data_IF_076009008764
#
_entry.id   IF_076009008764
#
_cell.length_a   1.000
_cell.length_b   1.000
_cell.length_c   1.000
_cell.angle_alpha   90.00
_cell.angle_beta   90.00
_cell.angle_gamma   90.00
#
_symmetry.space_group_name_H-M   'P 1'
#
loop_
_entity.id
_entity.type
_entity.pdbx_description
1 polymer ?
#
# COMPACT_ATOMS: atom_id res chain seq x y z
N UNK A 1 -3.51 30.39 -15.10
CA UNK A 1 -2.45 29.01 -14.32
C UNK A 1 -1.37 29.18 -14.43
N UNK A 2 -0.55 29.24 -13.38
CA UNK A 2 0.99 28.96 -12.57
C UNK A 2 1.67 27.71 -13.16
N UNK A 3 2.10 27.53 -14.22
CA UNK A 3 2.74 26.15 -14.60
C UNK A 3 3.80 25.66 -13.59
N UNK A 4 2.96 24.44 -12.82
CA UNK A 4 3.21 23.66 -11.98
C UNK A 4 4.81 23.38 -11.93
N UNK A 5 4.93 23.05 -13.00
CA UNK A 5 6.46 22.41 -13.68
C UNK A 5 7.54 23.80 -13.38
N UNK A 6 7.28 24.71 -13.63
CA UNK A 6 8.39 26.14 -13.89
C UNK A 6 8.10 26.16 -12.27
N UNK A 7 7.47 25.89 -11.70
CA UNK A 7 7.55 26.37 -10.22
C UNK A 7 8.41 25.66 -9.30
N UNK A 8 8.41 24.12 -9.86
CA UNK A 8 8.99 22.87 -9.14
C UNK A 8 10.55 23.37 -9.86
N UNK A 9 10.99 23.34 -11.06
CA UNK A 9 12.26 23.21 -11.33
C UNK A 9 13.23 24.77 -10.86
N UNK A 10 12.26 25.96 -10.64
CA UNK A 10 11.96 27.11 -10.14
C UNK A 10 13.04 26.76 -8.42
N UNK A 11 12.30 25.93 -7.93
CA UNK A 11 12.72 25.55 -6.50
C UNK A 11 13.76 24.80 -6.53
N UNK A 12 13.66 23.66 -7.24
CA UNK A 12 15.34 22.83 -7.20
C UNK A 12 16.47 23.89 -7.56
N UNK A 13 16.80 24.75 -8.43
CA UNK A 13 17.37 25.49 -8.77
C UNK A 13 18.20 26.41 -7.71
N UNK A 14 16.45 27.01 -6.63
CA UNK A 14 17.16 27.59 -5.36
C UNK A 14 17.59 26.72 -4.62
N UNK A 15 17.34 25.34 -4.19
CA UNK A 15 17.52 24.57 -3.27
C UNK A 15 19.18 24.51 -3.51
N UNK A 16 19.35 24.15 -4.73
CA UNK A 16 20.82 24.07 -4.59
C UNK A 16 21.80 25.62 -4.72
N UNK A 17 20.93 26.74 -4.46
CA UNK A 17 21.92 28.11 -4.21
C UNK A 17 22.30 29.00 -5.40
N UNK A 18 22.00 28.48 -6.94
CA UNK A 18 22.81 29.09 -7.67
C UNK A 18 21.76 29.55 -8.49
N UNK A 19 22.21 30.47 -9.63
CA UNK A 19 21.77 31.41 -10.18
C UNK A 19 21.05 30.76 -11.55
N UNK A 20 20.00 31.53 -12.19
CA UNK A 20 19.70 31.15 -13.50
C UNK A 20 20.38 31.16 -14.66
N UNK A 21 21.81 31.84 -14.50
CA UNK A 21 23.06 31.99 -15.23
C UNK A 21 23.71 30.03 -15.29
N UNK A 22 23.93 30.21 -13.87
CA UNK A 22 24.66 29.07 -13.46
C UNK A 22 23.97 27.44 -13.88
N UNK A 23 23.03 27.77 -13.45
CA UNK A 23 21.74 26.55 -13.80
C UNK A 23 21.77 26.12 -14.97
N UNK A 24 21.23 27.22 -16.18
CA UNK A 24 22.10 26.94 -17.66
C UNK A 24 23.02 26.15 -17.73
N UNK A 25 24.38 26.17 -17.34
CA UNK A 25 25.42 25.71 -17.55
C UNK A 25 25.64 24.41 -17.69
N UNK A 26 24.78 23.85 -16.45
CA UNK A 26 24.84 22.57 -15.79
C UNK A 26 24.24 21.57 -17.00
N UNK A 27 23.64 22.06 -18.26
CA UNK A 27 22.79 21.37 -19.21
C UNK A 27 24.01 21.26 -20.55
N UNK A 28 23.58 20.09 -21.60
CA UNK A 28 23.97 20.17 -22.70
C UNK A 28 23.32 20.22 -23.91
N UNK A 29 23.04 20.76 -24.90
CA UNK A 29 23.94 22.38 -24.85
C UNK A 29 23.84 23.42 -23.96
N UNK A 30 24.41 24.08 -23.08
CA UNK A 30 24.29 24.77 -22.23
C UNK A 30 22.31 25.90 -22.61
N UNK A 31 22.02 25.90 -21.45
CA UNK A 31 20.98 26.70 -21.65
C UNK A 31 21.32 28.09 -21.43
N UNK A 32 20.68 29.08 -21.76
CA UNK A 32 20.61 30.59 -21.55
C UNK A 32 20.02 31.23 -19.93
N UNK A 33 20.12 32.66 -20.14
CA UNK A 33 19.23 32.69 -18.49
C UNK A 33 17.95 33.06 -18.72
N UNK A 34 17.67 33.51 -20.45
CA UNK A 34 16.67 33.47 -20.80
C UNK A 34 15.73 32.55 -21.01
N UNK A 35 16.38 31.32 -20.95
CA UNK A 35 16.31 29.68 -21.77
C UNK A 35 15.65 29.30 -20.26
N UNK A 36 16.12 28.99 -19.19
CA UNK A 36 15.70 29.15 -17.75
C UNK A 36 14.85 29.97 -17.13
N UNK A 37 14.97 30.98 -17.04
CA UNK A 37 13.52 31.84 -16.53
C UNK A 37 12.04 31.97 -17.61
N UNK A 38 12.24 31.44 -18.80
CA UNK A 38 10.95 30.86 -19.26
C UNK A 38 10.77 29.56 -19.11
N UNK A 39 11.09 28.55 -18.90
CA UNK A 39 11.35 27.15 -18.34
C UNK A 39 10.47 27.20 -16.51
N UNK A 40 11.03 28.22 -15.71
CA UNK A 40 10.58 28.61 -14.42
C UNK A 40 9.40 29.37 -14.16
N UNK A 41 9.34 30.58 -15.28
CA UNK A 41 8.27 31.10 -15.57
C UNK A 41 6.66 30.10 -16.51
N UNK A 42 7.19 29.04 -17.12
CA UNK A 42 6.02 28.08 -17.92
C UNK A 42 5.96 28.45 -19.07
N UNK A 43 6.67 29.77 -20.09
CA UNK A 43 6.38 30.03 -20.77
C UNK A 43 7.03 28.84 -21.71
N UNK A 44 8.09 28.15 -22.00
CA UNK A 44 7.96 26.60 -22.15
C UNK A 44 8.62 25.37 -21.66
N UNK A 45 8.96 24.27 -22.32
CA UNK A 45 9.33 23.29 -21.34
C UNK A 45 10.38 22.73 -21.67
N UNK A 46 11.23 22.30 -20.50
CA UNK A 46 12.66 21.32 -21.28
C UNK A 46 12.14 20.11 -22.13
N UNK A 47 13.27 19.71 -22.82
CA UNK A 47 13.06 18.44 -23.39
C UNK A 47 13.18 17.56 -22.40
N UNK A 48 13.13 15.97 -22.73
CA UNK A 48 13.05 14.60 -22.28
C UNK A 48 14.88 14.78 -20.98
N UNK A 49 15.79 15.14 -21.88
CA UNK A 49 17.06 15.20 -21.42
C UNK A 49 17.27 16.12 -20.22
N UNK A 50 16.88 17.11 -20.71
CA UNK A 50 17.25 18.10 -19.51
C UNK A 50 16.17 17.85 -18.47
N UNK A 51 14.70 17.63 -18.86
CA UNK A 51 13.94 17.40 -17.63
C UNK A 51 15.04 16.31 -16.51
N UNK A 52 15.27 14.69 -17.07
CA UNK A 52 16.09 14.36 -16.36
C UNK A 52 17.02 14.86 -15.58
N UNK A 53 17.70 15.35 -16.35
CA UNK A 53 18.90 15.81 -15.64
C UNK A 53 19.04 17.09 -14.93
N UNK A 54 17.39 17.93 -14.36
CA UNK A 54 17.01 19.01 -13.32
C UNK A 54 16.53 17.55 -12.28
N UNK A 55 15.92 16.67 -12.45
CA UNK A 55 15.42 15.96 -11.48
C UNK A 55 16.67 15.13 -10.82
N UNK A 56 17.82 14.90 -11.72
CA UNK A 56 18.73 14.50 -11.17
C UNK A 56 19.67 15.18 -10.34
N UNK A 57 19.48 16.61 -10.50
CA UNK A 57 20.58 17.71 -10.09
C UNK A 57 19.95 17.64 -8.85
N UNK A 58 18.16 18.06 -8.75
CA UNK A 58 17.70 17.83 -7.50
C UNK A 58 16.83 16.96 -6.67
N UNK A 59 17.80 15.82 -6.87
CA UNK A 59 17.77 14.15 -6.17
C UNK A 59 15.67 13.95 -6.50
N UNK A 60 15.24 14.47 -7.48
CA UNK A 60 13.36 14.32 -7.17
C UNK A 60 12.95 13.84 -8.30
N UNK A 61 12.10 12.79 -8.54
CA UNK A 61 11.25 12.34 -9.62
C UNK A 61 11.10 13.50 -11.10
N UNK A 62 11.27 12.25 -11.84
CA UNK A 62 10.79 13.55 -13.13
C UNK A 62 8.95 13.38 -13.65
N UNK A 63 8.23 12.59 -12.47
CA UNK A 63 6.73 12.93 -12.24
C UNK A 63 6.82 14.10 -11.62
N UNK A 64 7.76 14.27 -10.13
CA UNK A 64 7.10 15.35 -9.77
C UNK A 64 7.53 16.75 -10.10
N UNK A 65 8.72 16.72 -11.15
CA UNK A 65 9.02 18.10 -11.79
C UNK A 65 7.98 18.19 -13.02
N UNK A 66 7.21 17.36 -13.20
CA UNK A 66 6.00 17.07 -14.64
C UNK A 66 4.21 17.49 -13.57
N UNK A 67 4.59 17.45 -12.32
CA UNK A 67 3.33 17.37 -11.76
C UNK A 67 2.47 15.80 -11.68
N UNK A 68 2.86 14.72 -12.41
CA UNK A 68 1.94 13.78 -12.27
C UNK A 68 2.12 12.54 -10.82
N UNK A 69 3.30 13.44 -10.04
CA UNK A 69 3.70 12.42 -8.90
C UNK A 69 4.20 13.70 -7.85
N UNK A 70 3.70 13.35 -6.57
CA UNK A 70 3.71 14.05 -5.30
C UNK A 70 5.18 13.83 -4.80
N UNK A 71 5.90 12.37 -5.19
CA UNK A 71 7.33 12.09 -5.03
C UNK A 71 8.62 12.66 -5.15
N UNK A 72 8.49 13.62 -4.16
CA UNK A 72 9.60 14.79 -4.36
C UNK A 72 10.90 14.11 -3.49
N UNK A 73 11.66 12.83 -4.25
CA UNK A 73 12.70 12.11 -4.13
C UNK A 73 13.11 11.33 -5.47
N UNK A 74 14.27 11.12 -5.37
CA UNK A 74 14.20 10.04 -7.08
C UNK A 74 13.89 8.86 -6.89
N UNK A 75 13.94 8.01 -7.50
CA UNK A 75 13.46 6.35 -7.43
C UNK A 75 14.50 5.91 -6.97
N UNK A 76 15.56 6.01 -7.31
CA UNK A 76 17.17 5.33 -6.90
C UNK A 76 17.52 5.91 -5.73
N UNK A 77 17.50 6.96 -4.94
CA UNK A 77 17.08 7.24 -3.66
C UNK A 77 16.28 6.39 -2.97
N UNK A 78 15.27 6.31 -3.16
CA UNK A 78 13.70 6.02 -2.34
C UNK A 78 13.83 4.56 -2.27
N UNK A 79 14.20 3.92 -3.11
CA UNK A 79 14.63 2.69 -3.62
C UNK A 79 15.84 2.39 -2.57
N UNK A 80 16.68 3.05 -2.44
CA UNK A 80 17.61 3.12 -1.71
C UNK A 80 17.19 2.90 0.26
N UNK A 81 16.25 4.14 0.56
CA UNK A 81 15.46 4.08 1.70
C UNK A 81 14.75 2.80 1.89
N UNK A 82 13.97 2.57 1.15
CA UNK A 82 13.31 1.48 0.85
C UNK A 82 13.96 -0.09 1.38
N UNK A 83 15.40 -0.08 1.13
CA UNK A 83 16.26 -1.29 0.88
C UNK A 83 16.75 -1.53 2.34
N UNK A 84 17.11 0.30 3.04
CA UNK A 84 17.78 0.59 4.31
C UNK A 84 16.60 -0.82 5.31
N UNK A 85 15.40 0.84 5.33
CA UNK A 85 14.43 0.23 6.23
C UNK A 85 13.98 -1.43 6.16
N UNK A 86 14.23 -2.20 4.80
CA UNK A 86 13.74 -3.28 4.79
C UNK A 86 15.11 -4.52 5.58
N UNK A 87 16.17 -3.93 5.37
CA UNK A 87 17.06 -4.75 5.84
C UNK A 87 18.01 -4.09 7.60
N UNK A 88 16.95 -2.99 8.36
CA UNK A 88 16.82 -2.60 9.35
C UNK A 88 15.81 -3.47 10.41
N UNK A 89 14.72 -4.17 9.71
CA UNK A 89 13.73 -5.09 9.70
C UNK A 89 14.13 -6.08 10.24
N UNK A 90 15.05 -6.53 9.01
CA UNK A 90 15.96 -8.05 9.49
C UNK A 90 17.07 -8.24 10.33
N UNK A 91 17.49 -7.26 10.68
CA UNK A 91 18.78 -7.08 11.63
C UNK A 91 18.24 -6.70 12.31
N UNK A 92 17.68 -5.84 12.87
CA UNK A 92 17.05 -4.90 14.20
C UNK A 92 15.72 -4.98 14.76
N UNK A 93 15.04 -6.03 14.00
CA UNK A 93 13.24 -6.79 14.43
C UNK A 93 13.47 -6.92 16.12
N UNK A 94 13.58 -6.02 17.02
CA UNK A 94 13.27 -6.38 18.48
C UNK A 94 11.79 -6.03 18.56
N UNK A 95 11.06 -5.48 17.90
CA UNK A 95 9.84 -5.04 18.21
C UNK A 95 8.82 -6.04 17.04
N UNK A 96 9.52 -6.80 16.10
CA UNK A 96 8.60 -7.35 14.94
C UNK A 96 8.57 -8.87 16.24
N UNK A 97 7.24 -9.67 15.74
CA UNK A 97 6.92 -10.63 15.95
C UNK A 97 7.95 -12.10 14.91
N UNK A 98 8.38 -13.36 15.34
CA UNK A 98 9.08 -13.77 14.95
C UNK A 98 8.27 -14.60 13.20
N UNK A 99 6.96 -14.30 13.59
CA UNK A 99 6.16 -14.83 12.09
C UNK A 99 6.40 -13.20 11.30
N UNK A 100 6.47 -12.15 11.33
CA UNK A 100 6.60 -10.90 10.46
C UNK A 100 8.15 -11.11 9.73
N UNK A 101 9.31 -11.75 10.79
CA UNK A 101 10.33 -12.10 10.16
C UNK A 101 10.43 -12.86 9.12
N UNK A 102 9.70 -14.15 9.51
CA UNK A 102 9.59 -15.03 8.22
C UNK A 102 9.17 -14.62 7.17
N UNK A 103 8.33 -13.63 7.20
CA UNK A 103 7.69 -13.35 6.27
C UNK A 103 8.27 -12.28 4.78
N UNK A 104 9.02 -11.45 5.97
CA UNK A 104 10.53 -10.77 4.96
C UNK A 104 11.13 -11.35 4.37
N UNK A 105 11.64 -12.50 5.25
CA UNK A 105 13.02 -13.27 4.25
C UNK A 105 12.57 -14.11 3.40
N UNK A 106 11.25 -13.87 3.23
CA UNK A 106 10.73 -14.61 1.69
C UNK A 106 10.68 -13.39 0.06
N UNK A 107 11.63 -12.54 0.59
CA UNK A 107 11.69 -11.38 -0.19
C UNK A 107 12.95 -11.31 -0.39
N UNK A 108 13.76 -11.87 0.56
CA UNK A 108 15.44 -11.65 0.78
C UNK A 108 15.97 -12.96 -0.37
N UNK A 109 15.68 -12.17 -1.50
CA UNK A 109 16.07 -13.53 -2.92
C UNK A 109 16.45 -11.78 -3.87
N UNK A 110 16.77 -12.46 -5.14
CA UNK A 110 16.84 -12.19 -6.85
C UNK A 110 15.93 -11.02 -7.02
N UNK A 111 15.11 -11.20 -6.39
CA UNK A 111 13.87 -10.04 -6.29
C UNK A 111 13.15 -8.92 -5.74
N UNK A 112 13.82 -9.03 -4.67
CA UNK A 112 13.82 -7.93 -3.70
C UNK A 112 13.95 -6.70 -4.51
N UNK A 113 14.77 -6.46 -5.00
CA UNK A 113 14.51 -4.72 -5.67
C UNK A 113 13.28 -4.85 -6.97
N UNK A 114 12.55 -5.31 -7.29
CA UNK A 114 11.33 -5.64 -7.96
C UNK A 114 10.24 -5.71 -7.17
N UNK A 115 10.67 -6.30 -5.72
CA UNK A 115 9.04 -6.33 -4.65
C UNK A 115 9.47 -4.79 -4.48
N UNK A 116 10.52 -4.66 -3.83
CA UNK A 116 10.75 -2.96 -3.09
C UNK A 116 10.14 -1.80 -4.05
N UNK A 117 10.37 -2.02 -5.33
CA UNK A 117 10.07 -0.81 -6.53
C UNK A 117 8.35 -0.93 -6.44
N UNK A 118 7.95 -2.23 -6.80
CA UNK A 118 6.46 -2.34 -6.47
C UNK A 118 5.92 -1.48 -5.08
N UNK A 119 6.63 -2.10 -3.93
CA UNK A 119 5.86 -0.83 -2.43
C UNK A 119 5.89 0.25 -3.23
N UNK A 120 6.88 0.61 -3.35
CA UNK A 120 7.57 2.64 -3.48
C UNK A 120 6.76 3.21 -4.47
N UNK A 121 6.25 2.48 -5.92
CA UNK A 121 4.91 2.93 -5.96
C UNK A 121 3.63 2.87 -5.78
N UNK A 122 3.68 1.89 -4.90
CA UNK A 122 2.34 1.58 -4.11
C UNK A 122 2.01 3.06 -3.02
N UNK A 123 3.34 3.13 -2.04
CA UNK A 123 3.17 4.29 -1.37
C UNK A 123 2.94 5.26 -1.79
N UNK A 124 3.71 5.66 -3.07
CA UNK A 124 3.77 7.32 -3.69
C UNK A 124 2.36 7.74 -4.42
N UNK A 125 1.65 6.76 -4.51
CA UNK A 125 0.33 6.74 -4.94
C UNK A 125 -0.74 6.90 -4.03
N UNK A 126 -0.21 6.85 -2.90
CA UNK A 126 -1.19 6.77 -1.26
C UNK A 126 -1.46 8.94 -1.58
N UNK A 127 -2.53 9.19 -1.43
CA UNK A 127 -3.40 10.64 -1.65
C UNK A 127 -2.95 11.17 -0.83
N UNK A 128 -1.55 12.12 -0.47
CA UNK A 128 -1.15 13.18 0.56
C UNK A 128 -1.75 14.42 0.56
N UNK A 129 -2.40 14.72 1.72
CA UNK A 129 -2.53 16.20 1.71
C UNK A 129 -1.14 17.14 1.13
N UNK A 130 -1.86 18.68 1.30
CA UNK A 130 -0.70 19.63 0.25
C UNK A 130 0.06 19.62 1.25
N UNK A 131 -0.15 19.58 2.67
CA UNK A 131 0.83 19.83 3.76
C UNK A 131 1.44 18.76 4.72
N UNK A 132 1.33 17.42 3.70
CA UNK A 132 1.72 16.37 4.53
C UNK A 132 3.47 15.89 3.66
N UNK A 133 4.19 16.96 3.76
CA UNK A 133 5.39 17.05 2.44
C UNK A 133 6.43 15.86 3.08
N UNK A 134 6.26 15.38 4.13
CA UNK A 134 7.79 14.83 4.74
C UNK A 134 7.10 13.22 4.18
N UNK A 135 6.32 12.66 3.92
CA UNK A 135 5.52 11.56 3.12
C UNK A 135 6.30 11.21 2.24
N UNK A 136 6.67 12.72 1.35
CA UNK A 136 6.86 12.82 -0.23
C UNK A 136 8.10 12.83 -0.53
N UNK A 137 8.63 13.30 1.03
CA UNK A 137 10.08 13.60 0.75
C UNK A 137 11.21 12.47 1.56
N UNK A 138 10.55 11.43 2.14
CA UNK A 138 11.13 10.37 3.28
C UNK A 138 12.15 10.90 4.05
N UNK A 139 11.79 12.35 4.39
CA UNK A 139 13.15 12.95 5.05
C UNK A 139 12.56 12.34 6.63
N UNK A 140 11.01 12.20 7.23
CA UNK A 140 10.35 11.14 8.17
C UNK A 140 10.30 10.05 7.47
N UNK A 141 11.22 8.74 8.11
CA UNK A 141 10.61 7.49 7.55
C UNK A 141 9.51 6.67 8.51
N UNK A 142 9.17 7.37 9.60
CA UNK A 142 8.39 6.44 10.43
C UNK A 142 7.07 6.08 10.41
N UNK A 143 6.41 6.74 8.95
CA UNK A 143 5.54 6.13 8.70
C UNK A 143 5.74 4.84 7.38
N UNK A 144 7.04 5.36 6.66
CA UNK A 144 7.31 4.21 5.79
C UNK A 144 7.24 2.86 6.35
N UNK A 145 8.42 2.96 7.66
CA UNK A 145 8.83 2.19 8.44
C UNK A 145 7.44 1.25 8.68
N UNK A 146 6.10 1.50 9.31
CA UNK A 146 4.87 1.16 9.52
C UNK A 146 4.54 0.53 8.31
N UNK A 147 4.26 1.44 7.14
CA UNK A 147 3.58 0.77 6.10
C UNK A 147 4.07 -0.71 5.33
N UNK A 148 5.49 -0.43 5.51
CA UNK A 148 6.31 -0.99 4.55
C UNK A 148 6.37 -2.64 5.02
N UNK A 149 6.81 -2.91 6.54
CA UNK A 149 6.33 -3.90 6.98
C UNK A 149 4.81 -5.11 6.52
N UNK A 150 3.47 -4.02 7.18
CA UNK A 150 2.26 -4.42 6.15
C UNK A 150 2.18 -4.82 4.87
N UNK A 151 2.86 -3.57 4.53
CA UNK A 151 2.64 -4.33 2.58
C UNK A 151 3.38 -5.21 2.73
N UNK A 152 4.59 -5.90 2.33
CA UNK A 152 5.51 -6.83 2.61
C UNK A 152 4.51 -7.59 3.39
N UNK A 153 4.20 -7.96 4.38
CA UNK A 153 3.44 -9.11 4.84
C UNK A 153 1.81 -9.32 4.14
N UNK A 154 1.53 -8.24 3.55
CA UNK A 154 -0.17 -8.59 2.98
C UNK A 154 0.48 -9.39 1.30
N UNK A 155 1.38 -8.81 0.76
CA UNK A 155 2.60 -9.06 -0.37
C UNK A 155 2.69 -10.76 0.18
N UNK A 156 3.69 -11.23 0.94
CA UNK A 156 3.58 -12.53 1.08
C UNK A 156 2.12 -13.46 1.56
N UNK A 157 1.77 -12.90 2.15
CA UNK A 157 0.03 -13.34 2.54
C UNK A 157 -0.35 -13.85 0.72
N UNK A 158 -0.31 -13.32 -0.33
CA UNK A 158 -1.19 -13.27 -1.45
C UNK A 158 -0.33 -14.34 -2.09
N UNK A 159 1.13 -14.13 -1.98
CA UNK A 159 2.24 -14.93 -3.08
C UNK A 159 2.49 -16.58 -2.44
N UNK A 160 2.52 -16.54 -1.22
CA UNK A 160 2.54 -18.05 -0.60
C UNK A 160 1.21 -18.46 0.24
N UNK A 161 1.00 -19.70 -1.11
CA UNK A 161 -0.77 -19.85 -1.03
C UNK A 161 -0.60 -21.08 0.77
N UNK A 162 -0.49 -21.15 1.38
CA UNK A 162 -0.74 -22.35 2.85
C UNK A 162 -2.17 -22.21 3.10
N UNK A 163 -2.68 -23.18 4.19
CA UNK A 163 -4.11 -23.20 4.90
C UNK A 163 -3.88 -21.59 5.80
N UNK A 164 -2.63 -21.55 6.74
CA UNK A 164 -2.56 -20.52 7.67
C UNK A 164 -3.05 -18.90 6.60
N UNK A 165 -2.15 -18.74 5.55
CA UNK A 165 -2.42 -17.76 5.03
C UNK A 165 -3.36 -17.50 4.36
N UNK A 166 -4.41 -18.38 3.84
CA UNK A 166 -6.03 -19.06 3.95
C UNK A 166 -6.68 -18.05 4.34
N UNK A 167 -6.87 -18.73 5.93
CA UNK A 167 -7.14 -18.47 7.08
C UNK A 167 -7.34 -16.77 7.58
N UNK A 168 -6.15 -16.25 7.40
CA UNK A 168 -5.52 -14.91 8.22
C UNK A 168 -6.52 -14.27 6.83
N UNK A 169 -6.39 -14.53 5.50
CA UNK A 169 -6.33 -13.42 4.45
C UNK A 169 -8.25 -13.36 4.46
N UNK A 170 -9.04 -14.63 5.26
CA UNK A 170 -10.20 -14.96 5.26
C UNK A 170 -10.95 -13.79 6.71
N UNK A 171 -10.00 -13.80 7.59
CA UNK A 171 -10.73 -13.07 8.62
C UNK A 171 -10.01 -11.62 8.23
N UNK A 172 -9.41 -11.01 7.82
CA UNK A 172 -8.98 -9.86 7.36
C UNK A 172 -10.23 -8.83 6.44
N UNK A 173 -10.99 -9.98 5.52
CA UNK A 173 -11.56 -9.87 5.36
C UNK A 173 -13.19 -9.35 5.56
N UNK A 174 -13.17 -10.01 6.82
CA UNK A 174 -14.50 -9.62 8.34
C UNK A 174 -14.53 -8.20 8.58
N UNK A 175 -15.59 -7.24 8.10
CA UNK A 175 -15.76 -6.33 8.33
C UNK A 175 -15.19 -5.75 9.88
N UNK A 176 -14.15 -4.63 10.16
CA UNK A 176 -14.21 -4.05 11.87
C UNK A 176 -15.32 -3.91 12.44
N UNK A 177 -15.37 -4.36 13.57
CA UNK A 177 -16.13 -3.65 14.69
C UNK A 177 -16.11 -2.17 14.44
N UNK A 178 -14.99 -1.03 14.07
CA UNK A 178 -15.75 0.07 13.84
C UNK A 178 -16.36 0.56 12.65
N UNK A 179 -16.54 -0.18 11.45
CA UNK A 179 -17.10 0.09 10.48
C UNK A 179 -18.48 -0.53 11.09
N UNK A 180 -19.05 -1.34 11.56
CA UNK A 180 -20.61 -1.73 12.05
C UNK A 180 -20.79 -0.60 13.11
N UNK A 181 -19.69 0.07 13.93
CA UNK A 181 -19.99 0.97 15.24
C UNK A 181 -20.39 2.68 14.44
N UNK A 182 -19.64 2.38 13.69
CA UNK A 182 -20.06 4.04 13.28
C UNK A 182 -20.93 4.01 11.99
N UNK A 183 -21.75 2.69 11.48
CA UNK A 183 -22.91 2.62 10.51
C UNK A 183 -24.23 3.56 10.80
N UNK A 184 -24.57 4.92 10.40
CA UNK A 184 -25.15 5.55 10.38
C UNK A 184 -25.08 6.73 11.25
N UNK A 185 -23.53 6.88 11.43
CA UNK A 185 -22.88 8.23 11.66
C UNK A 185 -22.78 9.31 10.54
N UNK A 186 -22.92 10.58 11.02
CA UNK A 186 -23.14 11.35 9.83
C UNK A 186 -22.58 12.74 10.16
N UNK A 187 -21.40 13.61 9.60
CA UNK A 187 -21.01 15.09 9.91
C UNK A 187 -19.78 14.65 11.15
N UNK A 188 -19.04 14.09 11.47
CA UNK A 188 -18.13 13.88 12.07
C UNK A 188 -17.40 14.98 11.90
N UNK A 189 -16.88 15.15 13.56
CA UNK A 189 -16.43 16.16 13.97
C UNK A 189 -15.76 16.16 15.13
N UNK A 190 -14.32 16.53 15.15
CA UNK A 190 -13.20 16.49 16.22
C UNK A 190 -12.66 17.52 16.41
N UNK A 191 -12.27 18.17 17.68
CA UNK A 191 -11.52 19.10 17.87
C UNK A 191 -10.72 18.78 19.07
N UNK A 192 -9.90 19.06 18.89
CA UNK A 192 -8.67 19.25 20.22
C UNK A 192 -8.82 20.31 21.30
N UNK A 193 -9.61 20.03 22.12
CA UNK A 193 -9.65 21.20 23.21
C UNK A 193 -8.46 22.55 23.61
N UNK A 194 -7.40 21.69 23.27
CA UNK A 194 -6.61 23.16 23.18
C UNK A 194 -6.33 24.02 22.33
N UNK A 195 -7.60 23.94 21.27
CA UNK A 195 -7.94 24.58 19.72
C UNK A 195 -9.06 25.37 20.12
N UNK A 196 -9.57 25.51 21.11
CA UNK A 196 -11.27 25.63 21.30
C UNK A 196 -10.93 27.87 21.90
N UNK A 197 -11.89 27.92 21.48
CA UNK A 197 -12.55 29.52 21.83
C UNK A 197 -12.36 29.50 23.60
N UNK A 198 -11.58 29.97 24.48
CA UNK A 198 -11.75 30.34 25.58
C UNK A 198 -12.37 31.00 25.98
N UNK A 199 -12.74 32.22 25.26
CA UNK A 199 -13.84 33.02 25.29
C UNK A 199 -15.40 32.23 25.76
N UNK A 200 -15.95 30.88 25.21
CA UNK A 200 -16.86 30.25 25.46
C UNK A 200 -16.85 29.85 26.90
N UNK A 201 -15.53 29.95 27.79
CA UNK A 201 -15.96 29.56 28.95
C UNK A 201 -16.42 30.87 29.88
N UNK A 202 -16.17 31.79 29.69
CA UNK A 202 -17.03 33.12 30.06
C UNK A 202 -17.97 33.56 30.50
N UNK A 203 -19.09 32.62 30.33
CA UNK A 203 -20.28 32.54 30.97
C UNK A 203 -20.37 31.31 31.68
N UNK A 204 -19.20 30.20 31.67
CA UNK A 204 -19.57 29.05 32.98
C UNK A 204 -19.48 28.94 33.84
N UNK A 205 -19.40 28.23 34.78
CA UNK A 205 -19.30 28.38 36.24
C UNK A 205 -17.13 28.24 36.36
N UNK A 206 -17.06 28.94 37.60
CA UNK A 206 -15.58 28.40 37.94
C UNK A 206 -15.00 27.20 37.84
N UNK A 207 -15.71 26.33 38.64
CA UNK A 207 -16.02 24.56 38.50
C UNK A 207 -15.51 24.28 37.06
N UNK A 208 -16.19 24.53 36.56
CA UNK A 208 -16.42 23.99 34.72
C UNK A 208 -15.22 24.66 34.11
N UNK A 209 -14.68 25.50 34.56
CA UNK A 209 -13.58 26.72 33.92
C UNK A 209 -12.56 25.73 34.31
N UNK A 210 -12.28 25.82 35.55
CA UNK A 210 -10.91 24.62 36.05
C UNK A 210 -10.83 23.52 35.51
N UNK A 211 -12.31 22.69 35.56
CA UNK A 211 -12.23 21.00 34.77
C UNK A 211 -12.20 21.06 33.64
N UNK A 212 -12.27 22.09 32.69
CA UNK A 212 -11.94 22.03 30.80
C UNK A 212 -10.10 22.68 31.09
N UNK A 213 -9.67 23.40 31.52
CA UNK A 213 -8.61 23.63 31.92
C UNK A 213 -8.08 22.79 31.97
N UNK A 214 -8.23 21.76 32.92
CA UNK A 214 -7.55 20.33 33.31
C UNK A 214 -7.54 19.54 32.04
N UNK A 215 -8.54 19.50 31.74
CA UNK A 215 -8.56 18.61 29.92
C UNK A 215 -7.80 19.25 29.25
N UNK A 216 -7.66 20.12 28.81
CA UNK A 216 -6.96 20.66 27.76
C UNK A 216 -5.57 20.28 28.33
N UNK A 217 -4.79 20.64 29.30
CA UNK A 217 -3.73 20.66 29.90
C UNK A 217 -3.51 18.94 29.58
N UNK A 218 -4.71 18.00 29.43
CA UNK A 218 -4.66 16.37 29.52
C UNK A 218 -4.33 16.25 28.12
N UNK A 219 -4.68 17.21 26.86
CA UNK A 219 -5.02 16.93 25.28
C UNK A 219 -5.82 15.79 25.28
N UNK A 220 -7.27 16.21 25.47
CA UNK A 220 -8.39 15.96 25.53
C UNK A 220 -9.32 15.93 24.16
N UNK A 221 -10.20 15.20 23.44
CA UNK A 221 -10.89 15.68 22.01
C UNK A 221 -11.89 15.85 22.31
N UNK A 222 -13.01 16.95 21.87
CA UNK A 222 -14.00 16.81 21.70
C UNK A 222 -14.79 16.55 20.38
N UNK A 223 -15.33 15.45 20.18
CA UNK A 223 -15.79 14.50 18.99
C UNK A 223 -17.49 14.65 19.10
N UNK A 224 -17.56 14.89 18.14
CA UNK A 224 -19.36 15.18 17.80
C UNK A 224 -20.28 14.48 16.69
N UNK A 225 -20.66 13.94 16.40
CA UNK A 225 -21.81 13.34 15.30
C UNK A 225 -22.41 13.58 15.27
N UNK A 226 -23.89 13.77 13.91
CA UNK A 226 -24.93 13.33 13.95
C UNK A 226 -25.44 11.68 13.77
N UNK A 227 -26.57 11.17 13.54
CA UNK A 227 -26.54 9.65 13.75
C UNK A 227 -28.00 9.82 12.79
N UNK A 228 -27.64 8.44 12.27
CA UNK A 228 -29.55 7.84 11.74
C UNK A 228 -29.99 7.31 13.03
N UNK A 229 -30.96 7.72 13.78
CA UNK A 229 -31.84 7.06 14.54
C UNK A 229 -32.71 5.87 14.53
N UNK A 230 -32.85 5.96 13.13
CA UNK A 230 -33.82 4.53 12.91
C UNK A 230 -33.04 3.40 12.99
N UNK A 231 -31.20 3.13 12.74
CA UNK A 231 -30.35 1.84 13.26
C UNK A 231 -30.62 1.78 14.54
N UNK A 232 -30.70 -0.07 14.31
CA UNK A 232 -30.88 0.19 16.18
C UNK A 232 -29.69 -0.13 16.24
N UNK A 233 -28.82 0.28 17.86
CA UNK A 233 -27.80 -0.59 18.03
C UNK A 233 -27.72 -1.57 18.89
N UNK A 234 -28.44 -2.34 19.02
CA UNK A 234 -28.93 -3.97 19.51
C UNK A 234 -28.61 -4.52 18.10
N UNK A 235 -28.79 -4.40 16.93
CA UNK A 235 -28.57 -4.97 15.84
C UNK A 235 -27.09 -4.65 15.56
N UNK A 236 -26.55 -3.78 15.58
CA UNK A 236 -25.07 -3.51 15.68
C UNK A 236 -24.11 -4.14 16.84
N UNK A 237 -24.41 -4.75 17.56
CA UNK A 237 -23.81 -5.52 19.02
C UNK A 237 -24.17 -7.07 18.40
N UNK A 238 -25.51 -7.26 17.92
CA UNK A 238 -25.45 -8.47 17.74
C UNK A 238 -24.91 -9.30 16.66
N UNK A 239 -24.49 -8.10 15.39
CA UNK A 239 -24.05 -7.87 14.26
C UNK A 239 -22.83 -8.23 14.43
N UNK A 240 -21.75 -7.16 15.62
CA UNK A 240 -20.41 -7.62 16.01
C UNK A 240 -20.26 -8.80 16.96
N UNK A 241 -21.09 -9.14 17.61
CA UNK A 241 -21.68 -10.52 18.11
C UNK A 241 -20.90 -12.18 17.24
N UNK A 242 -21.63 -11.79 15.97
CA UNK A 242 -20.94 -12.81 14.76
C UNK A 242 -19.83 -13.04 14.34
N UNK A 243 -19.14 -11.14 14.13
CA UNK A 243 -18.15 -10.91 13.46
C UNK A 243 -17.06 -11.82 14.23
N UNK A 244 -17.59 -11.25 15.67
CA UNK A 244 -16.27 -11.88 16.67
C UNK A 244 -16.21 -13.21 16.91
N UNK A 245 -17.26 -13.78 16.98
CA UNK A 245 -17.14 -15.55 16.80
C UNK A 245 -16.95 -15.82 15.66
N UNK A 246 -17.07 -15.22 14.47
CA UNK A 246 -16.15 -15.91 13.37
C UNK A 246 -15.14 -15.72 13.15
N UNK A 247 -14.37 -14.50 13.60
CA UNK A 247 -12.99 -14.58 13.67
C UNK A 247 -12.49 -15.78 14.76
N UNK A 248 -12.70 -16.21 16.04
CA UNK A 248 -12.43 -16.91 16.69
C UNK A 248 -12.73 -18.31 16.24
N UNK A 249 -13.84 -18.70 15.59
CA UNK A 249 -14.26 -20.03 14.94
C UNK A 249 -13.26 -20.05 13.59
N UNK A 250 -12.39 -18.95 12.82
CA UNK A 250 -11.53 -19.46 11.80
C UNK A 250 -10.13 -19.48 12.92
N UNK A 251 -9.44 -18.79 13.35
CA UNK A 251 -8.81 -18.70 14.17
C UNK A 251 -8.52 -20.21 14.99
N UNK A 252 -9.62 -21.11 15.29
CA UNK A 252 -9.32 -22.19 16.18
C UNK A 252 -9.40 -23.34 14.93
N UNK A 253 -9.45 -22.54 13.26
CA UNK A 253 -9.27 -23.65 12.03
C UNK A 253 -7.58 -23.76 11.93
N UNK A 254 -6.99 -23.04 12.66
CA UNK A 254 -5.05 -23.00 12.63
C UNK A 254 -4.64 -24.04 13.21
N UNK A 255 -4.90 -24.47 14.09
CA UNK A 255 -4.48 -25.82 14.93
C UNK A 255 -5.07 -26.87 14.14
N UNK A 256 -5.93 -26.86 13.69
CA UNK A 256 -7.34 -28.25 12.85
C UNK A 256 -6.11 -28.56 11.53
N UNK A 257 -5.65 -27.52 10.79
CA UNK A 257 -5.42 -27.53 9.24
C UNK A 257 -4.16 -26.71 9.50
N UNK A 258 -3.05 -27.45 9.96
CA UNK A 258 -1.73 -26.71 9.74
C UNK A 258 -0.84 -26.94 8.45
N UNK A 259 -0.13 -25.55 8.19
CA UNK A 259 0.49 -25.75 6.44
C UNK A 259 1.03 -26.61 6.48
N UNK A 260 1.20 -27.40 5.12
CA UNK A 260 1.82 -28.43 4.64
C UNK A 260 3.35 -28.21 3.48
N UNK A 261 3.92 -28.88 3.28
CA UNK A 261 5.11 -28.70 2.20
C UNK A 261 4.80 -27.98 1.27
N UNK A 262 5.18 -27.04 0.63
CA UNK A 262 4.06 -26.61 -0.93
C UNK A 262 4.79 -27.78 -2.29
N UNK A 263 3.54 -28.19 -2.49
CA UNK A 263 3.35 -29.31 -3.53
C UNK A 263 2.83 -28.77 -5.03
N UNK A 264 2.96 -28.50 -5.74
CA UNK A 264 2.67 -27.85 -6.84
C UNK A 264 1.97 -29.10 -7.56
N UNK A 265 0.90 -29.29 -7.83
CA UNK A 265 -0.04 -30.89 -8.47
C UNK A 265 -0.81 -30.08 -9.88
N UNK A 266 -0.53 -30.77 -11.03
CA UNK A 266 -1.31 -30.82 -11.96
C UNK A 266 -3.08 -31.23 -12.28
N UNK A 267 -3.38 -30.52 -12.35
CA UNK A 267 -4.94 -30.89 -12.82
C UNK A 267 -5.12 -30.92 -14.13
N UNK A 268 -5.35 -31.96 -14.89
CA UNK A 268 -5.64 -32.05 -16.41
C UNK A 268 -7.04 -32.64 -16.47
N UNK A 269 -7.46 -31.68 -17.95
CA UNK A 269 -8.89 -31.44 -18.06
C UNK A 269 -9.05 -31.62 -19.47
N UNK A 270 -9.88 -32.43 -20.01
CA UNK A 270 -10.15 -32.75 -21.73
C UNK A 270 -11.41 -32.69 -21.93
N UNK A 271 -12.24 -31.45 -22.14
CA UNK A 271 -13.63 -31.52 -22.04
C UNK A 271 -13.99 -30.95 -24.37
N UNK A 272 -15.02 -30.61 -24.61
CA UNK A 272 -15.31 -30.65 -25.62
C UNK A 272 -16.41 -29.07 -25.33
N UNK A 273 -16.31 -28.18 -26.25
CA UNK A 273 -16.90 -27.04 -25.71
C UNK A 273 -19.07 -27.56 -26.33
N UNK A 274 -18.64 -28.58 -27.07
CA UNK A 274 -20.49 -28.51 -27.55
C UNK A 274 -21.09 -29.98 -26.77
N UNK A 275 -20.04 -30.42 -25.67
CA UNK A 275 -20.85 -31.23 -24.57
C UNK A 275 -20.79 -30.98 -23.28
N UNK A 276 -21.51 -31.73 -22.90
CA UNK A 276 -22.06 -31.33 -20.94
C UNK A 276 -20.65 -31.27 -20.43
N UNK A 277 -20.27 -30.92 -19.41
CA UNK A 277 -19.22 -30.68 -18.76
C UNK A 277 -18.68 -32.27 -18.01
N UNK A 278 -19.85 -33.09 -17.92
CA UNK A 278 -19.46 -33.73 -16.84
C UNK A 278 -19.17 -35.54 -18.37
N UNK A 279 -19.15 -34.72 -19.71
CA UNK A 279 -18.63 -35.81 -20.65
C UNK A 279 -16.89 -35.16 -20.70
N UNK A 280 -16.30 -35.99 -20.58
CA UNK A 280 -14.92 -35.80 -20.89
C UNK A 280 -14.18 -36.65 -19.58
N UNK A 281 -12.78 -36.10 -19.97
CA UNK A 281 -11.71 -37.09 -19.17
C UNK A 281 -10.72 -36.13 -18.15
N UNK A 282 -10.64 -36.30 -16.93
CA UNK A 282 -10.55 -35.58 -16.06
C UNK A 282 -9.43 -36.22 -15.21
N UNK A 283 -8.03 -35.99 -15.02
CA UNK A 283 -7.66 -35.97 -13.53
C UNK A 283 -6.96 -34.80 -12.84
N UNK A 284 -7.42 -35.46 -11.19
CA UNK A 284 -6.84 -34.21 -10.28
C UNK A 284 -6.19 -35.13 -9.24
N UNK A 285 -5.09 -34.79 -8.94
CA UNK A 285 -4.15 -35.50 -7.94
C UNK A 285 -4.88 -37.13 -7.97
N UNK A 286 -5.44 -37.77 -7.04
CA UNK A 286 -5.53 -39.39 -7.48
C UNK A 286 -7.36 -39.55 -7.65
N UNK A 287 -8.19 -38.26 -8.17
CA UNK A 287 -9.53 -38.83 -8.41
C UNK A 287 -8.95 -38.05 -10.12
N UNK A 288 -9.33 -39.18 -10.43
CA UNK A 288 -9.99 -39.92 -11.94
C UNK A 288 -11.21 -39.67 -12.36
N UNK A 289 -11.96 -39.10 -13.60
CA UNK A 289 -13.21 -39.41 -14.22
C UNK A 289 -13.02 -39.62 -15.98
N UNK A 290 -13.34 -40.65 -16.59
CA UNK A 290 -12.98 -41.06 -17.75
C UNK A 290 -14.23 -41.81 -18.29
N UNK A 291 -15.34 -40.85 -19.07
CA UNK A 291 -16.40 -40.81 -19.62
C UNK A 291 -16.14 -41.10 -21.03
N UNK A 292 -15.07 -40.86 -21.52
CA UNK A 292 -14.21 -41.80 -22.73
C UNK A 292 -13.86 -42.63 -23.54
N UNK A 293 -13.17 -43.03 -21.72
CA UNK A 293 -12.33 -44.47 -21.88
C UNK A 293 -11.20 -44.45 -22.52
N UNK A 294 -10.69 -43.46 -22.44
CA UNK A 294 -9.29 -43.15 -23.19
C UNK A 294 -8.20 -44.44 -22.56
N UNK A 295 -7.16 -44.85 -23.55
CA UNK A 295 -6.06 -45.66 -22.98
C UNK A 295 -5.31 -45.18 -22.13
N UNK A 296 -4.21 -45.70 -21.16
CA UNK A 296 -3.36 -45.04 -20.50
C UNK A 296 -2.35 -44.41 -21.20
N UNK A 297 -2.40 -45.24 -21.91
CA UNK A 297 -0.82 -44.08 -23.31
C UNK A 297 -1.75 -42.79 -23.53
N UNK A 298 -2.80 -42.89 -24.04
CA UNK A 298 -3.84 -41.08 -24.50
C UNK A 298 -3.99 -40.07 -23.02
N UNK A 299 -4.11 -41.19 -22.10
CA UNK A 299 -4.06 -40.20 -20.94
C UNK A 299 -2.87 -39.51 -20.11
N UNK A 300 -1.37 -40.11 -20.63
CA UNK A 300 -0.47 -39.64 -19.78
C UNK A 300 -0.07 -38.82 -21.55
N UNK A 301 -0.28 -39.04 -22.74
CA UNK A 301 0.09 -37.96 -23.59
C UNK A 301 -0.67 -36.63 -23.41
N UNK A 302 -1.74 -36.80 -23.17
CA UNK A 302 -2.60 -35.46 -22.56
C UNK A 302 -2.31 -34.73 -21.11
N UNK A 303 -1.77 -35.50 -20.18
CA UNK A 303 -0.72 -35.05 -18.97
C UNK A 303 0.31 -34.20 -19.70
N UNK A 304 0.93 -34.63 -20.35
CA UNK A 304 2.50 -34.40 -20.81
C UNK A 304 2.26 -33.29 -21.54
N UNK A 305 1.63 -32.85 -22.83
CA UNK A 305 1.00 -32.43 -23.01
C UNK A 305 0.69 -30.84 -22.30
N UNK A 306 -0.17 -30.71 -21.25
CA UNK A 306 -0.60 -29.82 -20.97
C UNK A 306 0.83 -29.62 -19.91
N UNK A 307 1.44 -29.95 -19.51
CA UNK A 307 2.42 -29.92 -18.60
C UNK A 307 3.15 -29.36 -19.44
N UNK A 308 3.69 -29.71 -21.07
CA UNK A 308 4.62 -28.57 -21.67
C UNK A 308 4.29 -27.26 -22.00
N UNK A 309 2.92 -26.95 -22.10
CA UNK A 309 2.08 -25.97 -22.15
C UNK A 309 2.31 -24.90 -20.54
N UNK A 310 2.07 -25.42 -19.80
CA UNK A 310 2.20 -24.69 -18.84
C UNK A 310 3.38 -24.68 -18.16
N UNK A 311 4.58 -25.17 -18.27
CA UNK A 311 5.79 -24.72 -17.87
C UNK A 311 6.57 -23.95 -18.88
N UNK A 312 6.01 -22.90 -20.47
CA UNK A 312 6.00 -22.65 -20.98
C UNK A 312 5.62 -21.01 -20.44
N UNK A 313 4.90 -20.94 -19.66
CA UNK A 313 3.99 -19.97 -19.13
C UNK A 313 4.74 -19.72 -17.79
N UNK A 314 5.67 -19.69 -17.73
CA UNK A 314 6.46 -19.87 -16.06
C UNK A 314 7.23 -18.78 -16.75
#
# INVERSE_FOLDING_TARGET
MKNKMGLKIRQVRQELGISMEEFGKLFNPPASKGVVSNWENGYNNPNNERLKRIAELGNVSVEYLTGLSSQRISEESALEIFKNIYFDYLSNGNNLEEKEIKRLKYFDNDNLDKVLEKAMKSYFSMPTLDWETEWTTLEDTSMLKEWLVDYLSELYEKEVLTNQNLIDNTIKNIPANSVVKQYGELNFQSIELSKMDLNLLKSESKETNEEVKRLISSGFFLTAHKYEASINDELKEAIMKILNSTREDLKKLKEIYPDKPSKIEQATYLHSMDMDIDLGWSKNGEQENDSLNLSESTKEFFIRIASDKLNKNI
#
